data_IF_510258132233
#
_entry.id   IF_510258132233
#
_cell.length_a   1.000
_cell.length_b   1.000
_cell.length_c   1.000
_cell.angle_alpha   90.00
_cell.angle_beta   90.00
_cell.angle_gamma   90.00
#
_symmetry.space_group_name_H-M   'P 1'
#
loop_
_entity.id
_entity.type
_entity.pdbx_description
1 polymer ?
#
# COMPACT_ATOMS: atom_id res chain seq x y z
N UNK A 1 67.33 -16.25 14.22
CA UNK A 1 66.65 -15.61 13.70
C UNK A 1 65.27 -16.18 12.73
N UNK A 2 65.86 -17.04 12.49
CA UNK A 2 64.51 -18.09 11.68
C UNK A 2 63.75 -18.93 12.43
N UNK A 3 63.76 -18.86 13.54
CA UNK A 3 62.50 -19.92 14.83
C UNK A 3 61.76 -18.82 14.83
N UNK A 4 61.78 -17.78 15.05
CA UNK A 4 61.13 -16.06 15.10
C UNK A 4 59.95 -16.21 14.08
N UNK A 5 60.62 -16.43 12.64
CA UNK A 5 59.94 -15.48 11.52
C UNK A 5 58.69 -17.16 11.65
N UNK A 6 59.12 -17.98 11.42
CA UNK A 6 58.47 -19.64 11.69
C UNK A 6 57.08 -19.44 12.32
N UNK A 7 57.32 -19.09 13.76
CA UNK A 7 56.58 -18.79 15.10
C UNK A 7 55.50 -17.73 14.70
N UNK A 8 55.97 -16.72 13.99
CA UNK A 8 55.10 -15.81 13.91
C UNK A 8 53.62 -16.33 12.59
N UNK A 9 54.57 -16.44 11.77
CA UNK A 9 53.75 -17.44 11.13
C UNK A 9 52.50 -18.43 11.03
N UNK A 10 52.79 -19.15 12.08
CA UNK A 10 51.69 -20.41 12.38
C UNK A 10 50.91 -19.30 13.42
N UNK A 11 51.52 -18.26 14.27
CA UNK A 11 50.31 -17.47 15.29
C UNK A 11 49.42 -16.89 14.12
N UNK A 12 50.00 -16.16 12.80
CA UNK A 12 48.98 -15.89 11.90
C UNK A 12 48.20 -16.57 11.72
N UNK A 13 48.26 -17.49 10.77
CA UNK A 13 47.23 -18.83 10.05
C UNK A 13 46.38 -19.09 11.65
N UNK A 14 47.28 -19.40 12.66
CA UNK A 14 46.15 -19.77 13.72
C UNK A 14 45.24 -19.15 13.81
N UNK A 15 45.43 -17.23 14.00
CA UNK A 15 44.70 -16.35 14.38
C UNK A 15 43.66 -15.78 13.17
N UNK A 16 43.96 -16.14 11.62
CA UNK A 16 43.10 -16.38 10.82
C UNK A 16 42.10 -17.14 10.60
N UNK A 17 42.12 -18.56 11.38
CA UNK A 17 41.95 -19.58 11.14
C UNK A 17 40.26 -19.52 12.31
N UNK A 18 40.91 -19.12 13.50
CA UNK A 18 40.14 -18.62 14.78
C UNK A 18 38.95 -17.78 14.78
N UNK A 19 39.56 -16.10 14.16
CA UNK A 19 38.99 -15.53 13.25
C UNK A 19 37.43 -15.81 12.47
N UNK A 20 38.31 -16.84 11.20
CA UNK A 20 37.29 -17.14 10.74
C UNK A 20 36.43 -18.30 11.13
N UNK A 21 36.59 -18.96 11.99
CA UNK A 21 35.72 -20.16 12.77
C UNK A 21 35.03 -19.01 13.56
N UNK A 22 35.52 -18.11 14.17
CA UNK A 22 34.74 -17.60 14.88
C UNK A 22 33.52 -16.90 14.16
N UNK A 23 34.05 -15.89 13.40
CA UNK A 23 33.48 -15.16 12.39
C UNK A 23 32.05 -16.15 12.04
N UNK A 24 32.56 -17.53 11.24
CA UNK A 24 31.66 -18.49 10.47
C UNK A 24 30.03 -18.85 11.74
N UNK A 25 30.69 -18.96 13.48
CA UNK A 25 30.14 -19.03 14.32
C UNK A 25 28.90 -18.59 14.63
N UNK A 26 29.81 -17.07 14.33
CA UNK A 26 28.67 -15.51 14.88
C UNK A 26 27.85 -15.60 13.71
N UNK A 27 28.23 -15.68 12.38
CA UNK A 27 27.25 -15.36 11.06
C UNK A 27 26.29 -16.99 10.81
N UNK A 28 27.02 -18.36 10.89
CA UNK A 28 26.10 -19.34 10.97
C UNK A 28 24.86 -19.50 11.89
N UNK A 29 24.07 -19.10 11.63
CA UNK A 29 22.23 -19.67 12.57
C UNK A 29 22.57 -21.10 12.90
N UNK A 30 22.18 -20.82 14.37
CA UNK A 30 21.39 -22.17 15.63
C UNK A 30 20.28 -22.18 15.17
N UNK A 31 19.93 -23.04 14.12
CA UNK A 31 18.53 -23.23 14.37
C UNK A 31 18.06 -23.92 15.25
N UNK A 32 16.82 -23.29 16.21
CA UNK A 32 16.26 -23.27 17.21
C UNK A 32 14.99 -24.12 17.01
N UNK A 33 14.39 -23.74 16.46
CA UNK A 33 13.03 -24.87 16.30
C UNK A 33 12.45 -25.34 14.74
N UNK A 34 11.90 -26.30 14.55
CA UNK A 34 11.73 -26.89 13.33
C UNK A 34 10.18 -27.36 13.40
N UNK A 35 9.43 -26.84 12.09
CA UNK A 35 7.93 -27.55 12.19
C UNK A 35 7.83 -27.74 10.96
N UNK A 36 6.59 -28.79 10.49
CA UNK A 36 6.40 -29.64 9.17
C UNK A 36 5.10 -29.70 9.65
N UNK A 37 5.14 -28.96 7.58
CA UNK A 37 3.52 -29.05 7.84
C UNK A 37 3.25 -30.20 6.27
N UNK A 38 2.28 -30.71 6.53
CA UNK A 38 1.88 -31.69 5.05
C UNK A 38 0.55 -31.04 4.30
N UNK A 39 0.70 -30.62 3.10
CA UNK A 39 -0.33 -30.39 2.12
C UNK A 39 0.12 -31.09 0.82
N UNK A 40 -0.86 -32.70 0.96
CA UNK A 40 -0.64 -33.20 -0.74
C UNK A 40 0.43 -33.87 -0.24
N UNK A 41 0.95 -34.20 -1.20
CA UNK A 41 2.33 -35.04 -1.62
C UNK A 41 3.56 -34.20 -0.64
N UNK A 42 3.22 -33.01 -0.72
CA UNK A 42 4.66 -32.49 -0.14
C UNK A 42 4.06 -31.83 1.86
N UNK A 43 5.85 -31.67 1.89
CA UNK A 43 6.00 -31.65 3.60
C UNK A 43 6.49 -29.46 3.07
N UNK A 44 5.87 -29.00 4.05
CA UNK A 44 6.53 -27.37 3.95
C UNK A 44 7.00 -27.96 5.30
N UNK A 45 8.20 -27.33 5.55
CA UNK A 45 9.30 -27.46 6.83
C UNK A 45 9.54 -26.14 7.06
N UNK A 46 9.42 -25.87 8.05
CA UNK A 46 9.51 -24.30 8.92
C UNK A 46 10.97 -24.24 9.40
N UNK A 47 11.96 -23.67 9.54
CA UNK A 47 13.28 -23.60 10.58
C UNK A 47 13.08 -22.17 11.24
N UNK A 48 13.40 -21.80 12.41
CA UNK A 48 13.86 -20.70 12.81
C UNK A 48 15.52 -20.61 13.18
N UNK A 49 15.32 -19.59 12.67
CA UNK A 49 17.28 -19.27 13.06
C UNK A 49 17.38 -17.62 13.44
N UNK A 50 18.62 -17.56 14.05
CA UNK A 50 19.08 -15.97 14.43
C UNK A 50 20.21 -15.82 13.75
N UNK A 51 19.71 -14.29 13.28
CA UNK A 51 21.35 -13.48 12.69
C UNK A 51 21.03 -12.67 13.41
N UNK A 52 22.78 -11.81 13.47
CA UNK A 52 23.06 -11.30 14.50
C UNK A 52 23.16 -9.76 13.43
N UNK A 53 22.69 -8.43 13.30
CA UNK A 53 23.11 -7.91 12.41
C UNK A 53 23.62 -6.49 13.22
N UNK A 54 24.49 -5.68 12.10
CA UNK A 54 24.98 -4.45 13.21
C UNK A 54 24.12 -3.21 12.81
N UNK A 55 24.32 -2.13 13.75
CA UNK A 55 22.61 -1.08 13.40
C UNK A 55 24.21 0.36 13.22
N UNK A 56 24.01 0.41 12.63
CA UNK A 56 24.93 1.35 12.34
C UNK A 56 24.63 3.07 13.27
N UNK A 57 23.21 3.02 13.39
CA UNK A 57 22.85 4.22 14.29
C UNK A 57 23.37 4.09 15.58
N UNK A 58 23.17 2.70 16.48
CA UNK A 58 23.13 2.43 17.60
C UNK A 58 24.40 2.12 17.98
N UNK A 59 25.42 1.45 17.00
CA UNK A 59 26.93 1.01 17.20
C UNK A 59 26.77 -0.59 18.02
N UNK A 60 25.53 -0.98 17.69
CA UNK A 60 25.26 -2.49 18.55
C UNK A 60 25.04 -3.68 17.42
N UNK A 61 25.20 -4.84 17.80
CA UNK A 61 24.84 -5.98 16.76
C UNK A 61 23.20 -6.49 18.01
N UNK A 62 22.51 -6.41 17.04
CA UNK A 62 21.14 -6.89 17.44
C UNK A 62 21.04 -8.46 16.85
N UNK A 63 20.29 -9.25 17.74
CA UNK A 63 19.75 -10.60 17.18
C UNK A 63 18.40 -10.07 16.50
N UNK A 64 18.48 -11.16 15.41
CA UNK A 64 16.96 -10.74 14.92
C UNK A 64 16.50 -12.61 14.22
N UNK A 65 15.13 -13.17 14.70
CA UNK A 65 15.15 -14.32 14.41
C UNK A 65 13.93 -14.11 13.27
N UNK A 66 14.63 -15.32 12.45
CA UNK A 66 14.37 -15.33 11.35
C UNK A 66 13.10 -16.97 10.43
N UNK A 67 12.03 -16.99 9.74
CA UNK A 67 12.54 -18.13 9.91
C UNK A 67 12.49 -18.62 8.42
N UNK A 68 13.43 -19.58 8.06
CA UNK A 68 14.05 -19.88 6.77
C UNK A 68 12.44 -21.79 6.48
N UNK A 69 11.93 -21.03 4.71
CA UNK A 69 11.05 -22.48 4.21
C UNK A 69 11.66 -23.22 3.15
N UNK A 70 11.35 -24.62 3.54
CA UNK A 70 11.63 -25.30 2.44
C UNK A 70 10.52 -26.05 2.65
N UNK A 71 10.56 -26.53 1.19
CA UNK A 71 9.18 -27.87 0.06
C UNK A 71 10.38 -28.58 -0.07
N UNK A 72 9.63 -29.77 0.75
CA UNK A 72 10.24 -31.63 0.17
C UNK A 72 8.99 -32.00 -0.62
N UNK A 73 9.13 -33.20 -1.48
CA UNK A 73 8.80 -33.93 -1.61
C UNK A 73 9.07 -35.47 -1.62
N UNK A 74 8.35 -36.43 -1.20
CA UNK A 74 8.65 -37.63 -0.33
C UNK A 74 10.02 -37.82 0.13
N UNK A 75 10.28 -37.02 1.25
CA UNK A 75 11.43 -36.48 1.92
C UNK A 75 12.83 -35.45 1.11
N UNK A 76 12.96 -35.74 0.08
CA UNK A 76 13.81 -34.60 -1.05
C UNK A 76 13.21 -33.12 -1.22
N UNK A 77 14.40 -32.38 -0.69
CA UNK A 77 13.85 -30.91 -0.86
C UNK A 77 13.81 -30.79 -2.79
N UNK A 78 12.46 -30.13 -3.12
CA UNK A 78 12.38 -30.05 -4.12
C UNK A 78 13.18 -28.02 -5.08
N UNK A 79 13.74 -28.56 -5.75
CA UNK A 79 14.46 -28.13 -6.85
C UNK A 79 14.09 -26.82 -7.29
N UNK A 80 14.72 -25.59 -7.20
CA UNK A 80 13.77 -24.77 -8.17
C UNK A 80 14.62 -24.20 -9.55
N UNK A 81 14.14 -23.87 -10.76
CA UNK A 81 14.77 -23.98 -11.71
C UNK A 81 15.45 -22.87 -12.17
N UNK A 82 15.57 -21.51 -11.14
CA UNK A 82 16.53 -20.64 -11.38
C UNK A 82 17.17 -20.31 -9.81
N UNK A 83 18.00 -19.56 -10.00
CA UNK A 83 18.46 -19.35 -8.31
C UNK A 83 17.26 -18.67 -7.06
N UNK A 84 17.43 -19.23 -6.41
CA UNK A 84 16.60 -18.57 -5.17
C UNK A 84 17.07 -17.22 -4.77
N UNK A 85 17.44 -16.16 -5.86
CA UNK A 85 18.36 -15.17 -5.26
C UNK A 85 19.46 -15.13 -5.32
N UNK A 86 20.63 -13.92 -5.84
CA UNK A 86 22.03 -13.84 -5.33
C UNK A 86 22.36 -12.71 -4.21
N UNK A 87 21.62 -11.65 -4.40
CA UNK A 87 21.56 -10.47 -4.08
C UNK A 87 20.82 -10.23 -2.15
N UNK A 88 20.50 -11.17 -1.60
CA UNK A 88 19.57 -11.04 -0.52
C UNK A 88 20.67 -11.59 0.61
N UNK A 89 21.71 -11.84 0.25
CA UNK A 89 22.37 -12.99 0.80
C UNK A 89 22.10 -14.02 1.36
N UNK A 90 20.35 -14.10 1.63
CA UNK A 90 20.03 -15.29 1.98
C UNK A 90 19.73 -16.61 0.53
N UNK A 91 20.09 -17.83 0.86
CA UNK A 91 19.91 -18.74 -0.20
C UNK A 91 18.84 -19.75 0.06
N UNK A 92 17.38 -19.37 0.95
CA UNK A 92 16.06 -20.31 1.51
C UNK A 92 15.09 -19.65 0.68
N UNK A 93 13.88 -20.02 0.74
CA UNK A 93 13.02 -19.43 0.67
C UNK A 93 12.45 -18.68 1.97
N UNK A 94 12.19 -17.59 1.49
CA UNK A 94 10.98 -16.86 2.63
C UNK A 94 10.04 -16.98 3.35
N UNK A 95 9.14 -17.12 2.43
CA UNK A 95 7.71 -17.58 3.20
C UNK A 95 7.14 -19.04 1.64
N UNK A 96 6.59 -19.44 2.31
CA UNK A 96 6.10 -21.08 1.44
C UNK A 96 4.51 -20.30 1.78
N UNK A 97 3.14 -20.36 0.80
CA UNK A 97 1.76 -20.51 1.19
C UNK A 97 1.32 -21.62 0.62
N UNK A 98 0.26 -21.80 1.08
CA UNK A 98 -0.37 -23.16 0.56
C UNK A 98 -1.82 -22.05 -0.51
N UNK A 99 -1.56 -22.41 -1.85
CA UNK A 99 -2.69 -22.15 -2.35
C UNK A 99 -3.87 -22.93 -2.22
N UNK A 100 -4.94 -22.11 -1.44
CA UNK A 100 -6.22 -23.11 -0.72
C UNK A 100 -7.15 -23.57 -2.24
N UNK A 101 -7.63 -22.86 -3.05
CA UNK A 101 -8.76 -22.97 -3.94
C UNK A 101 -7.93 -23.64 -5.77
N UNK A 102 -6.45 -23.98 -5.31
CA UNK A 102 -5.86 -24.82 -6.32
C UNK A 102 -6.50 -26.06 -6.89
N UNK A 103 -7.28 -26.72 -8.19
CA UNK A 103 -7.67 -27.89 -8.29
C UNK A 103 -6.85 -29.28 -7.76
N UNK A 104 -5.38 -28.80 -7.46
CA UNK A 104 -4.65 -29.56 -7.11
C UNK A 104 -3.04 -28.96 -6.22
N UNK A 105 -3.21 -29.66 -5.16
CA UNK A 105 -2.13 -29.44 -4.03
C UNK A 105 -0.94 -28.25 -4.72
N UNK A 106 -0.71 -27.20 -4.03
CA UNK A 106 0.11 -25.97 -4.70
C UNK A 106 0.37 -25.32 -3.95
N UNK A 107 1.64 -25.15 -3.95
CA UNK A 107 2.55 -24.41 -2.86
C UNK A 107 2.58 -23.10 -3.63
N UNK A 108 2.74 -21.83 -3.18
CA UNK A 108 3.67 -20.44 -3.44
C UNK A 108 4.59 -20.44 -2.55
N UNK A 109 5.33 -20.67 -3.44
CA UNK A 109 6.83 -19.97 -2.29
C UNK A 109 7.56 -19.16 -2.92
N UNK A 110 8.46 -18.23 -2.48
CA UNK A 110 9.86 -17.86 -3.12
C UNK A 110 10.19 -16.69 -1.75
N UNK A 111 11.11 -15.93 -2.53
CA UNK A 111 12.10 -14.57 -1.75
C UNK A 111 11.48 -13.29 -2.74
N UNK A 112 12.57 -12.98 -3.23
CA UNK A 112 11.91 -11.99 -4.48
C UNK A 112 11.81 -12.42 -5.64
N UNK A 113 12.03 -13.71 -6.15
CA UNK A 113 11.27 -14.68 -7.00
C UNK A 113 9.97 -15.42 -6.39
N UNK A 114 9.19 -15.93 -7.30
CA UNK A 114 7.67 -16.61 -6.46
C UNK A 114 8.01 -17.95 -7.83
N UNK A 115 7.44 -18.92 -7.32
CA UNK A 115 7.36 -20.17 -7.86
C UNK A 115 5.97 -20.94 -7.24
N UNK A 116 5.20 -21.65 -8.44
CA UNK A 116 4.25 -22.22 -7.71
C UNK A 116 4.96 -23.70 -8.07
N UNK A 117 4.81 -24.52 -6.99
CA UNK A 117 5.29 -26.30 -6.51
C UNK A 117 3.64 -27.03 -6.97
N UNK A 118 3.19 -27.26 -8.01
CA UNK A 118 2.18 -28.46 -8.52
C UNK A 118 2.49 -29.49 -8.29
N UNK A 119 0.96 -30.01 -7.48
CA UNK A 119 1.10 -31.75 -6.92
C UNK A 119 1.15 -32.34 -8.62
N UNK A 120 1.68 -33.40 -9.13
CA UNK A 120 1.17 -33.80 -9.96
C UNK A 120 1.06 -35.51 -10.12
N UNK A 121 0.55 -36.92 -10.65
CA UNK A 121 0.36 -37.79 -10.55
C UNK A 121 1.75 -38.46 -9.79
N UNK A 122 2.60 -38.54 -10.72
CA UNK A 122 4.02 -39.26 -9.95
C UNK A 122 4.98 -38.19 -8.96
N UNK A 123 4.76 -36.85 -9.36
CA UNK A 123 5.61 -35.56 -8.70
C UNK A 123 5.69 -34.49 -8.30
N UNK A 124 6.48 -33.41 -9.03
CA UNK A 124 5.54 -32.40 -9.03
C UNK A 124 6.71 -31.62 -10.16
N UNK A 125 5.69 -30.03 -10.75
CA UNK A 125 5.90 -29.57 -11.30
C UNK A 125 6.11 -27.75 -10.70
N UNK A 126 7.60 -27.22 -11.13
CA UNK A 126 8.10 -26.04 -10.51
C UNK A 126 7.58 -24.86 -11.90
N UNK A 127 6.70 -23.92 -11.63
CA UNK A 127 6.44 -23.28 -12.44
C UNK A 127 6.78 -21.72 -11.69
N UNK A 128 7.57 -20.54 -12.58
CA UNK A 128 7.51 -19.48 -12.26
C UNK A 128 6.48 -18.51 -12.15
N UNK A 129 6.19 -17.95 -11.17
CA UNK A 129 5.09 -17.04 -11.33
C UNK A 129 5.44 -15.65 -11.59
N UNK A 130 6.77 -15.39 -11.10
CA UNK A 130 7.16 -14.14 -11.29
C UNK A 130 8.95 -14.65 -10.56
N UNK A 131 9.87 -13.85 -11.78
CA UNK A 131 11.34 -14.04 -12.01
C UNK A 131 11.70 -12.58 -11.43
N UNK A 132 12.12 -12.08 -10.34
CA UNK A 132 12.96 -11.14 -10.08
C UNK A 132 12.36 -9.61 -10.67
N UNK A 133 11.91 -9.19 -9.43
CA UNK A 133 11.46 -7.56 -9.33
C UNK A 133 13.05 -7.43 -8.41
N UNK A 134 13.41 -5.77 -8.39
CA UNK A 134 14.04 -5.28 -7.53
C UNK A 134 13.37 -5.19 -5.86
N UNK A 135 12.36 -5.24 -6.02
CA UNK A 135 11.50 -4.80 -4.73
C UNK A 135 10.78 -6.29 -4.57
N UNK A 136 10.55 -5.91 -2.99
CA UNK A 136 9.64 -7.17 -2.17
C UNK A 136 8.43 -7.66 -3.13
N UNK A 137 7.95 -9.08 -3.65
CA UNK A 137 6.50 -9.44 -3.92
C UNK A 137 5.87 -8.62 -3.13
N UNK A 138 4.75 -8.50 -4.48
CA UNK A 138 3.27 -8.26 -3.74
C UNK A 138 2.23 -8.94 -4.66
N UNK A 139 1.69 -9.16 -3.73
CA UNK A 139 0.47 -10.40 -3.83
C UNK A 139 -0.79 -9.11 -3.75
N UNK A 140 -1.95 -9.80 -4.71
CA UNK A 140 -3.49 -8.71 -4.42
C UNK A 140 -4.61 -10.03 -4.63
N UNK A 141 -5.53 -10.14 -4.09
CA UNK A 141 -6.42 -10.51 -5.08
C UNK A 141 -7.30 -9.95 -5.63
N UNK A 142 -7.99 -9.85 -6.42
CA UNK A 142 -8.34 -8.78 -8.04
C UNK A 142 -10.04 -9.03 -7.52
N UNK A 143 -10.50 -10.61 -7.37
CA UNK A 143 -12.19 -10.47 -6.59
C UNK A 143 -12.39 -11.06 -5.18
N UNK A 144 -11.38 -10.63 -4.28
CA UNK A 144 -11.66 -11.05 -3.13
C UNK A 144 -12.74 -10.03 -2.29
N UNK A 145 -12.85 -8.70 -2.30
CA UNK A 145 -13.92 -7.81 -1.78
C UNK A 145 -14.98 -7.71 -3.02
N UNK A 146 -16.41 -8.75 -2.71
CA UNK A 146 -17.44 -8.23 -3.85
C UNK A 146 -17.21 -8.24 -5.04
N UNK A 147 -15.94 -9.22 -5.64
CA UNK A 147 -15.86 -9.00 -6.87
C UNK A 147 -14.61 -8.40 -7.28
N UNK A 148 -14.14 -7.21 -6.61
CA UNK A 148 -13.36 -6.23 -6.34
C UNK A 148 -11.67 -6.28 -5.83
N UNK A 149 -11.11 -5.99 -6.12
CA UNK A 149 -9.46 -6.36 -5.11
C UNK A 149 -9.44 -5.72 -3.91
N UNK A 150 -8.94 -6.84 -3.08
CA UNK A 150 -9.04 -6.96 -1.72
C UNK A 150 -7.43 -5.55 -1.53
N UNK A 151 -7.39 -5.33 -0.69
CA UNK A 151 -5.57 -4.23 -0.12
C UNK A 151 -4.56 -5.56 -0.52
N UNK A 152 -3.33 -5.42 -1.22
CA UNK A 152 -2.56 -5.77 -1.35
C UNK A 152 -1.69 -5.94 -0.20
N UNK A 153 -0.31 -6.99 -0.41
CA UNK A 153 0.45 -7.20 0.67
C UNK A 153 1.49 -8.00 0.48
N UNK A 154 2.52 -7.59 0.99
CA UNK A 154 4.17 -8.14 0.66
C UNK A 154 4.97 -8.91 1.61
N UNK A 155 5.58 -9.68 0.34
CA UNK A 155 6.28 -11.04 1.34
C UNK A 155 7.13 -10.65 1.96
N UNK A 156 7.33 -11.29 2.96
CA UNK A 156 8.48 -10.88 3.89
C UNK A 156 8.98 -12.26 4.14
N UNK A 157 10.60 -12.32 4.74
CA UNK A 157 10.83 -13.32 5.67
C UNK A 157 9.96 -13.52 7.03
N UNK A 158 9.88 -14.48 7.18
CA UNK A 158 9.22 -14.54 8.66
C UNK A 158 9.71 -13.99 9.78
N UNK A 159 9.26 -13.90 11.00
CA UNK A 159 10.22 -13.24 11.95
C UNK A 159 9.75 -13.85 13.13
N UNK A 160 10.14 -13.34 14.64
CA UNK A 160 9.57 -14.23 16.16
C UNK A 160 8.07 -13.90 16.08
N UNK A 161 7.24 -12.75 14.97
CA UNK A 161 5.98 -12.46 15.42
C UNK A 161 5.66 -13.48 14.51
N UNK A 162 5.82 -14.24 13.52
CA UNK A 162 5.44 -15.66 12.51
C UNK A 162 5.23 -16.82 13.08
N UNK A 163 3.75 -17.12 13.03
CA UNK A 163 3.31 -18.25 13.85
C UNK A 163 4.11 -19.76 12.50
N UNK A 164 4.72 -21.09 13.32
CA UNK A 164 5.33 -22.03 13.05
C UNK A 164 4.34 -23.03 12.92
N UNK A 165 3.37 -22.68 13.15
CA UNK A 165 1.64 -23.90 13.80
C UNK A 165 1.40 -24.62 12.31
N UNK A 166 1.32 -23.41 11.38
CA UNK A 166 1.10 -23.95 9.71
C UNK A 166 1.68 -22.71 9.24
N UNK A 167 1.92 -22.94 7.92
CA UNK A 167 2.09 -21.85 6.93
C UNK A 167 0.80 -21.27 6.66
N UNK A 168 1.32 -19.98 6.12
CA UNK A 168 -0.08 -19.29 6.01
C UNK A 168 -0.64 -19.25 4.29
N UNK A 169 -1.90 -18.95 4.38
CA UNK A 169 -2.56 -19.70 2.83
C UNK A 169 -3.11 -18.32 2.42
N UNK A 170 -2.41 -18.68 0.80
CA UNK A 170 -3.29 -17.57 -0.24
C UNK A 170 -4.33 -18.15 -0.43
N UNK A 171 -5.85 -17.49 0.24
CA UNK A 171 -6.88 -17.57 -0.19
C UNK A 171 -7.94 -15.74 -0.14
N UNK A 172 -9.03 -16.01 -0.59
CA UNK A 172 -9.69 -14.88 -1.10
C UNK A 172 -10.25 -14.80 -2.22
N UNK A 173 -9.69 -15.47 -3.25
CA UNK A 173 -10.45 -14.60 -4.82
C UNK A 173 -9.98 -15.83 -5.75
N UNK A 174 -10.34 -15.67 -6.96
CA UNK A 174 -10.25 -16.65 -8.16
C UNK A 174 -8.87 -16.10 -8.69
N UNK A 175 -8.86 -15.02 -8.49
CA UNK A 175 -8.05 -14.50 -9.43
C UNK A 175 -6.71 -13.58 -8.57
N UNK A 176 -5.23 -13.94 -8.63
CA UNK A 176 -4.12 -13.59 -7.59
C UNK A 176 -3.18 -12.84 -8.50
N UNK A 177 -3.19 -11.54 -8.43
CA UNK A 177 -1.99 -10.56 -8.82
C UNK A 177 -1.01 -10.56 -8.18
N UNK A 178 -0.12 -10.36 -8.86
CA UNK A 178 1.94 -10.86 -8.07
C UNK A 178 2.60 -9.98 -9.08
N UNK A 179 2.98 -8.81 -8.16
CA UNK A 179 3.91 -7.98 -8.44
C UNK A 179 2.93 -6.61 -9.61
N UNK A 180 1.96 -6.64 -9.52
CA UNK A 180 1.09 -5.98 -11.03
C UNK A 180 1.60 -6.06 -12.39
N UNK A 181 2.21 -7.63 -12.31
CA UNK A 181 2.85 -8.03 -13.76
C UNK A 181 2.41 -9.21 -14.30
N UNK A 182 1.66 -9.87 -13.67
CA UNK A 182 1.47 -11.35 -13.82
C UNK A 182 -0.04 -11.30 -12.93
N UNK A 183 -1.00 -12.64 -13.47
CA UNK A 183 -2.46 -12.84 -12.71
C UNK A 183 -2.57 -14.24 -13.18
N UNK A 184 -2.80 -15.25 -12.06
CA UNK A 184 -2.68 -15.97 -11.66
C UNK A 184 -4.37 -16.37 -11.54
N UNK A 185 -5.02 -17.39 -12.42
CA UNK A 185 -6.11 -17.69 -12.60
C UNK A 185 -6.21 -19.51 -11.54
N UNK A 186 -6.34 -18.93 -10.63
CA UNK A 186 -6.19 -19.84 -9.64
C UNK A 186 -6.76 -21.48 -9.67
N UNK A 187 -8.50 -21.27 -10.36
CA UNK A 187 -8.63 -22.39 -10.45
C UNK A 187 -8.64 -23.20 -11.99
N UNK A 188 -8.20 -22.51 -12.90
CA UNK A 188 -7.51 -23.37 -13.90
C UNK A 188 -6.11 -23.56 -14.14
N UNK A 189 -5.23 -22.55 -13.36
CA UNK A 189 -3.55 -22.37 -12.89
C UNK A 189 -3.39 -22.00 -14.38
N UNK A 190 -4.24 -20.87 -14.65
CA UNK A 190 -3.66 -20.17 -16.34
C UNK A 190 -2.77 -18.75 -15.61
N UNK A 191 -1.72 -18.84 -16.13
CA UNK A 191 -0.86 -17.52 -15.85
C UNK A 191 -1.43 -16.39 -16.50
N UNK A 192 -1.43 -14.87 -16.71
CA UNK A 192 -1.45 -14.51 -18.03
C UNK A 192 -0.15 -13.38 -17.16
N UNK A 193 1.01 -12.85 -17.81
CA UNK A 193 1.41 -11.88 -17.85
C UNK A 193 1.19 -10.87 -18.88
N UNK A 194 1.30 -9.63 -18.16
CA UNK A 194 0.92 -8.10 -18.36
C UNK A 194 1.96 -7.18 -18.58
N UNK A 195 1.91 -6.14 -19.22
CA UNK A 195 2.92 -4.62 -18.75
C UNK A 195 3.96 -4.77 -19.22
N UNK A 196 4.52 -5.77 -19.99
CA UNK A 196 5.81 -6.69 -19.99
C UNK A 196 6.99 -5.47 -21.20
N UNK A 197 6.64 -4.22 -20.93
CA UNK A 197 7.53 -3.60 -21.64
C UNK A 197 7.82 -2.12 -20.29
N UNK A 198 7.28 -2.34 -19.57
CA UNK A 198 6.93 -1.73 -18.21
C UNK A 198 6.56 -0.34 -18.90
N UNK A 199 6.41 0.01 -20.26
CA UNK A 199 6.40 1.42 -19.94
C UNK A 199 4.73 2.48 -19.65
N UNK A 200 5.08 3.48 -19.20
CA UNK A 200 4.12 4.63 -18.96
C UNK A 200 3.21 4.53 -20.52
N UNK A 201 1.75 4.43 -20.62
CA UNK A 201 1.12 4.84 -21.85
C UNK A 201 0.70 6.33 -21.81
N UNK A 202 0.94 7.35 -22.87
CA UNK A 202 0.47 8.86 -23.25
C UNK A 202 1.05 9.27 -21.77
N UNK A 203 2.51 8.60 -21.20
CA UNK A 203 3.24 9.53 -20.52
C UNK A 203 2.71 9.34 -18.78
N UNK A 204 1.75 8.02 -18.69
CA UNK A 204 1.25 7.92 -17.57
C UNK A 204 1.73 6.49 -16.98
N UNK A 205 2.40 6.90 -15.78
CA UNK A 205 2.68 5.29 -15.40
C UNK A 205 1.58 4.86 -14.14
N UNK A 206 1.57 3.78 -14.06
CA UNK A 206 0.83 3.02 -12.74
C UNK A 206 1.57 3.45 -11.69
N UNK A 207 0.64 3.33 -10.51
CA UNK A 207 1.37 4.38 -9.70
C UNK A 207 0.46 3.41 -8.12
N UNK A 208 0.43 2.80 -7.43
CA UNK A 208 -0.42 2.05 -6.00
C UNK A 208 -1.22 0.86 -6.49
N UNK A 209 -1.87 0.13 -5.92
CA UNK A 209 -2.32 -1.25 -5.76
C UNK A 209 -3.68 -1.06 -6.94
N UNK A 210 -3.97 -2.26 -7.41
CA UNK A 210 -5.25 -2.24 -8.34
C UNK A 210 -6.21 -1.97 -7.42
N UNK A 211 -7.11 -0.89 -8.01
CA UNK A 211 -8.32 -0.02 -7.61
C UNK A 211 -9.51 -0.75 -7.89
N UNK A 212 -9.68 -1.58 -9.16
CA UNK A 212 -11.12 -2.19 -9.42
C UNK A 212 -10.76 -3.26 -10.36
N UNK A 213 -11.43 -4.12 -10.77
CA UNK A 213 -11.82 -5.29 -11.54
C UNK A 213 -12.91 -5.39 -12.56
N UNK A 214 -12.84 -4.93 -13.70
CA UNK A 214 -14.21 -5.26 -14.85
C UNK A 214 -15.05 -6.83 -14.35
N UNK A 215 -16.48 -6.72 -14.68
CA UNK A 215 -17.68 -7.20 -14.44
C UNK A 215 -17.28 -8.60 -15.17
N UNK A 216 -16.47 -8.55 -16.29
CA UNK A 216 -16.10 -10.09 -17.03
C UNK A 216 -14.64 -10.07 -16.41
N UNK A 217 -13.69 -9.76 -15.73
CA UNK A 217 -12.51 -10.57 -15.09
C UNK A 217 -11.31 -10.59 -16.14
N UNK A 218 -11.43 -9.52 -17.15
CA UNK A 218 -10.03 -9.37 -17.86
C UNK A 218 -9.44 -8.31 -18.04
N UNK A 219 -10.18 -7.06 -17.18
CA UNK A 219 -9.28 -5.59 -17.23
C UNK A 219 -9.42 -5.48 -15.56
N UNK A 220 -8.11 -4.95 -15.13
CA UNK A 220 -7.48 -4.29 -13.94
C UNK A 220 -7.22 -2.82 -14.39
N UNK A 221 -7.77 -2.30 -13.31
CA UNK A 221 -7.59 -0.72 -13.49
C UNK A 221 -6.88 -0.71 -11.85
N UNK A 222 -5.67 0.72 -12.56
CA UNK A 222 -4.43 1.24 -11.50
C UNK A 222 -4.67 2.38 -11.48
N UNK A 223 -4.47 3.38 -10.14
CA UNK A 223 -3.82 4.90 -10.72
C UNK A 223 -3.23 4.93 -11.27
N UNK A 224 -2.47 6.01 -11.91
CA UNK A 224 -1.74 6.57 -12.49
C UNK A 224 -1.41 8.29 -12.39
N UNK A 225 -0.18 8.35 -12.67
CA UNK A 225 0.14 9.86 -12.68
C UNK A 225 0.83 10.25 -13.89
N UNK A 226 1.27 10.92 -14.72
CA UNK A 226 1.89 11.61 -15.52
C UNK A 226 3.38 11.95 -15.15
N UNK A 227 4.41 11.49 -15.77
CA UNK A 227 5.75 11.85 -15.50
C UNK A 227 6.27 12.93 -16.13
N UNK A 228 6.37 13.87 -15.41
CA UNK A 228 6.65 15.28 -15.60
C UNK A 228 8.62 15.66 -15.68
N UNK A 229 9.23 14.64 -15.44
CA UNK A 229 10.62 14.85 -15.40
C UNK A 229 11.27 14.18 -16.73
N UNK A 230 10.62 13.41 -17.65
CA UNK A 230 10.86 12.88 -18.85
C UNK A 230 10.21 13.31 -20.28
N UNK A 231 9.25 14.64 -19.76
CA UNK A 231 8.31 14.98 -20.89
C UNK A 231 8.15 16.85 -21.04
N UNK A 232 8.30 17.29 -22.02
CA UNK A 232 8.43 18.54 -22.17
C UNK A 232 6.64 19.06 -22.09
N UNK A 233 6.19 17.96 -22.25
CA UNK A 233 4.57 18.14 -22.22
C UNK A 233 3.64 18.95 -20.68
N UNK A 234 3.11 19.50 -21.44
CA UNK A 234 1.79 19.47 -19.94
C UNK A 234 0.57 18.44 -20.07
N UNK A 235 0.48 17.75 -19.31
CA UNK A 235 -1.12 17.31 -19.33
C UNK A 235 -2.31 18.07 -19.05
N UNK A 236 -3.36 17.95 -19.56
CA UNK A 236 -4.49 18.37 -19.17
C UNK A 236 -4.52 18.10 -17.59
N UNK A 237 -4.65 17.13 -17.17
CA UNK A 237 -5.04 16.57 -16.23
C UNK A 237 -3.22 15.51 -15.53
N UNK A 238 -2.36 16.12 -14.24
CA UNK A 238 -1.39 14.69 -13.97
C UNK A 238 -2.47 13.49 -13.17
N UNK A 239 -2.97 13.30 -13.08
CA UNK A 239 -4.07 11.89 -13.14
C UNK A 239 -4.65 11.05 -13.74
N UNK A 240 -4.28 10.30 -14.03
CA UNK A 240 -5.20 8.85 -14.90
C UNK A 240 -5.71 7.68 -14.12
N UNK A 241 -6.81 7.27 -14.47
CA UNK A 241 -6.84 5.76 -14.55
C UNK A 241 -6.39 4.95 -15.89
N UNK A 242 -5.45 3.92 -15.65
CA UNK A 242 -4.89 2.57 -16.80
C UNK A 242 -5.66 1.43 -16.34
N UNK A 243 -6.69 0.99 -17.60
CA UNK A 243 -6.75 0.05 -17.97
C UNK A 243 -6.27 -1.19 -18.41
N UNK A 244 -5.71 -1.94 -17.69
CA UNK A 244 -4.82 -3.34 -18.50
C UNK A 244 -5.68 -4.56 -18.86
N UNK A 245 -6.00 -4.53 -20.03
CA UNK A 245 -6.91 -6.01 -20.60
C UNK A 245 -5.24 -6.97 -20.21
N UNK A 246 -5.12 -7.90 -19.08
CA UNK A 246 -4.38 -8.55 -18.93
C UNK A 246 -4.19 -10.05 -19.72
N UNK A 247 -5.02 -10.36 -20.48
CA UNK A 247 -5.46 -11.19 -21.29
C UNK A 247 -4.56 -10.77 -22.81
N UNK A 248 -4.96 -9.60 -23.32
CA UNK A 248 -4.04 -8.52 -24.50
C UNK A 248 -3.20 -8.31 -24.12
N UNK A 249 -2.94 -7.94 -23.01
CA UNK A 249 -1.68 -6.93 -22.85
C UNK A 249 -1.85 -5.99 -23.18
N UNK A 250 -2.94 -5.23 -23.03
CA UNK A 250 -3.56 -4.07 -23.77
C UNK A 250 -3.82 -3.10 -22.51
N UNK A 251 -3.67 -1.64 -23.03
CA UNK A 251 -3.76 -0.60 -21.69
C UNK A 251 -4.67 0.37 -22.06
N UNK A 252 -5.31 0.84 -21.75
CA UNK A 252 -5.52 2.18 -22.14
C UNK A 252 -5.60 3.03 -20.66
N UNK A 253 -5.60 4.84 -21.39
CA UNK A 253 -5.53 5.66 -20.48
C UNK A 253 -6.51 6.52 -20.27
N UNK A 254 -7.10 6.44 -18.95
CA UNK A 254 -7.93 7.88 -19.27
C UNK A 254 -7.91 8.70 -18.10
N UNK A 255 -7.81 9.95 -18.41
CA UNK A 255 -7.23 11.10 -17.72
C UNK A 255 -8.41 11.82 -17.24
N UNK A 256 -7.91 12.10 -15.98
CA UNK A 256 -9.21 12.82 -14.74
C UNK A 256 -9.08 13.86 -14.29
N UNK A 257 -10.09 15.04 -14.04
CA UNK A 257 -10.10 15.90 -13.21
C UNK A 257 -10.45 15.93 -11.73
N UNK A 258 -8.96 16.15 -10.89
CA UNK A 258 -9.19 15.85 -9.21
C UNK A 258 -10.35 16.95 -8.76
N UNK A 259 -11.05 18.04 -9.52
CA UNK A 259 -12.13 18.33 -9.18
C UNK A 259 -13.37 18.21 -9.62
N UNK A 260 -13.32 17.29 -10.86
CA UNK A 260 -14.71 16.67 -11.59
C UNK A 260 -14.38 15.16 -10.86
N UNK A 261 -13.94 15.07 -10.01
CA UNK A 261 -13.76 13.43 -9.30
C UNK A 261 -13.81 13.50 -7.47
N UNK A 262 -13.56 14.98 -7.21
CA UNK A 262 -13.01 15.15 -6.04
C UNK A 262 -12.49 14.41 -5.31
N UNK A 263 -11.46 14.52 -6.15
CA UNK A 263 -10.13 13.53 -5.78
C UNK A 263 -9.74 14.85 -4.71
N UNK A 264 -9.43 14.73 -3.55
CA UNK A 264 -8.46 15.61 -2.88
C UNK A 264 -7.18 14.66 -2.21
N UNK A 265 -6.83 13.59 -1.90
CA UNK A 265 -5.42 13.11 -2.08
C UNK A 265 -5.80 11.88 -2.75
N UNK A 266 -4.30 11.05 -2.81
CA UNK A 266 -4.32 9.94 -3.74
C UNK A 266 -4.93 8.84 -2.96
N UNK A 267 -4.64 9.06 -1.32
CA UNK A 267 -5.21 7.85 -0.49
C UNK A 267 -6.27 7.20 0.05
N UNK A 268 -7.45 8.66 -0.80
CA UNK A 268 -8.73 8.63 -0.73
C UNK A 268 -9.32 8.10 -1.80
N UNK A 269 -8.50 7.21 -3.12
CA UNK A 269 -8.86 6.33 -4.22
C UNK A 269 -8.96 4.75 -3.20
N UNK A 270 -10.50 4.51 -3.60
CA UNK A 270 -11.02 3.44 -3.34
C UNK A 270 -12.16 3.13 -3.74
N UNK A 271 -12.11 1.78 -3.68
CA UNK A 271 -13.19 0.84 -4.77
C UNK A 271 -14.79 1.89 -4.61
N UNK A 272 -15.10 2.53 -3.48
CA UNK A 272 -16.36 3.71 -3.61
C UNK A 272 -16.05 4.65 -4.05
N UNK A 273 -14.73 4.99 -4.18
CA UNK A 273 -14.56 7.03 -5.00
C UNK A 273 -14.92 6.06 -6.36
N UNK A 274 -13.99 5.07 -6.90
CA UNK A 274 -14.04 4.60 -8.54
C UNK A 274 -15.31 4.62 -9.11
N UNK A 275 -15.97 3.56 -8.14
CA UNK A 275 -17.70 3.49 -8.49
C UNK A 275 -18.63 4.96 -8.36
N UNK A 276 -17.94 5.93 -7.79
CA UNK A 276 -18.92 6.91 -7.48
C UNK A 276 -18.68 7.88 -8.74
N UNK A 277 -17.18 7.81 -9.74
CA UNK A 277 -16.82 8.51 -10.69
C UNK A 277 -16.83 7.67 -11.64
N UNK A 278 -16.76 6.63 -12.19
CA UNK A 278 -16.68 5.70 -13.28
C UNK A 278 -18.04 4.31 -13.39
N UNK A 279 -17.58 4.43 -14.52
CA UNK A 279 -18.29 3.11 -14.72
C UNK A 279 -17.69 1.98 -16.44
N UNK A 280 -18.20 0.75 -16.44
CA UNK A 280 -17.96 0.16 -17.04
C UNK A 280 -18.76 0.12 -18.16
N UNK A 281 -19.02 1.06 -19.74
CA UNK A 281 -19.14 0.15 -20.94
C UNK A 281 -19.23 -0.82 -21.45
N UNK A 282 -20.23 -1.75 -21.57
CA UNK A 282 -20.30 -3.02 -22.05
C UNK A 282 -21.38 -3.25 -23.35
N UNK A 283 -21.91 -2.08 -23.81
CA UNK A 283 -22.78 -2.15 -24.89
C UNK A 283 -22.36 -2.82 -26.30
N UNK A 284 -20.92 -2.58 -26.92
CA UNK A 284 -20.05 -2.62 -27.93
C UNK A 284 -19.63 -3.95 -27.74
N UNK A 285 -19.89 -5.32 -27.02
CA UNK A 285 -18.62 -6.10 -27.37
C UNK A 285 -17.69 -5.81 -26.41
N UNK A 286 -17.21 -4.98 -26.23
CA UNK A 286 -15.97 -4.55 -25.76
C UNK A 286 -16.50 -3.85 -24.32
N UNK A 287 -15.53 -4.48 -23.17
CA UNK A 287 -15.55 -3.54 -21.82
C UNK A 287 -14.74 -2.02 -21.46
N UNK A 288 -14.81 -1.05 -21.64
CA UNK A 288 -14.50 -0.01 -21.74
C UNK A 288 -14.68 1.02 -20.48
N UNK A 289 -13.98 1.50 -19.54
CA UNK A 289 -13.71 1.91 -18.34
C UNK A 289 -14.18 3.26 -19.07
N UNK A 290 -15.29 4.43 -18.72
CA UNK A 290 -15.47 5.71 -18.79
C UNK A 290 -15.91 6.50 -17.67
N UNK A 291 -15.78 8.14 -17.75
CA UNK A 291 -15.95 8.36 -16.83
C UNK A 291 -17.45 8.40 -16.46
N UNK A 292 -18.26 8.62 -15.36
CA UNK A 292 -19.62 9.00 -15.01
C UNK A 292 -20.09 10.44 -14.77
N UNK A 293 -19.81 11.40 -16.10
CA UNK A 293 -21.06 12.47 -16.19
C UNK A 293 -21.92 12.67 -15.43
N UNK A 294 -21.63 13.53 -14.26
CA UNK A 294 -23.01 13.65 -13.12
C UNK A 294 -24.00 14.59 -13.91
N UNK A 295 -25.02 14.47 -14.12
CA UNK A 295 -26.38 15.39 -14.00
C UNK A 295 -26.44 16.73 -13.81
N UNK A 296 -25.45 16.32 -12.88
CA UNK A 296 -25.43 18.00 -11.15
C UNK A 296 -24.18 17.68 -11.47
N UNK A 297 -23.69 18.97 -11.06
CA UNK A 297 -22.09 18.86 -10.27
C UNK A 297 -22.45 18.73 -8.50
N UNK A 298 -21.29 17.82 -8.54
CA UNK A 298 -21.25 17.40 -7.29
C UNK A 298 -21.46 18.67 -6.01
N UNK A 299 -22.14 18.55 -5.27
CA UNK A 299 -21.68 19.76 -3.73
C UNK A 299 -20.70 19.30 -2.98
N UNK A 300 -19.75 20.32 -2.88
CA UNK A 300 -18.52 19.92 -2.46
C UNK A 300 -18.98 19.90 -0.58
N UNK A 301 -18.32 18.98 0.27
CA UNK A 301 -18.74 19.05 1.67
C UNK A 301 -16.78 19.04 2.11
N UNK A 302 -17.36 19.24 3.59
CA UNK A 302 -16.55 19.06 4.50
C UNK A 302 -15.47 17.56 4.84
N UNK A 303 -14.78 16.89 5.44
CA UNK A 303 -14.43 16.06 5.86
C UNK A 303 -13.66 15.54 7.56
N UNK A 304 -13.71 14.48 7.99
CA UNK A 304 -12.72 14.35 9.41
C UNK A 304 -11.37 13.85 8.96
N UNK A 305 -10.71 14.02 9.75
CA UNK A 305 -9.04 13.64 9.49
C UNK A 305 -8.96 13.52 11.06
N UNK A 306 -8.76 11.99 11.93
CA UNK A 306 -8.56 12.28 13.06
C UNK A 306 -9.43 13.28 14.03
N UNK A 307 -9.48 13.74 14.88
CA UNK A 307 -9.81 14.75 15.32
C UNK A 307 -10.32 16.37 14.83
N UNK A 308 -9.88 16.50 13.60
CA UNK A 308 -10.21 17.50 12.67
C UNK A 308 -10.98 17.69 11.85
N UNK A 309 -11.99 18.85 12.02
CA UNK A 309 -12.88 19.07 10.61
C UNK A 309 -11.77 20.10 9.37
N UNK A 310 -12.09 19.53 8.64
CA UNK A 310 -11.79 20.25 7.24
C UNK A 310 -12.79 20.81 6.04
N UNK A 311 -12.24 21.73 5.59
CA UNK A 311 -12.76 22.12 4.50
C UNK A 311 -12.09 23.06 2.97
N UNK A 312 -12.15 22.12 2.15
CA UNK A 312 -10.85 22.54 1.07
C UNK A 312 -11.53 21.50 -0.47
N UNK A 313 -10.99 22.25 -1.49
CA UNK A 313 -10.41 23.71 -1.44
C UNK A 313 -11.18 24.95 -1.15
N UNK A 314 -10.75 26.07 -0.54
CA UNK A 314 -11.36 27.04 -0.14
C UNK A 314 -11.01 28.52 -0.32
N UNK A 315 -11.64 29.71 -0.38
CA UNK A 315 -11.25 30.90 -0.20
C UNK A 315 -10.77 31.38 1.35
N UNK A 316 -10.41 32.69 1.40
CA UNK A 316 -10.22 32.69 2.75
C UNK A 316 -11.53 33.42 3.28
N UNK A 317 -12.53 33.38 2.70
CA UNK A 317 -14.01 33.53 3.57
C UNK A 317 -14.71 32.83 4.08
N UNK A 318 -14.37 31.50 3.61
CA UNK A 318 -14.77 29.69 4.28
C UNK A 318 -14.54 29.97 5.80
N UNK A 319 -13.36 30.59 6.26
CA UNK A 319 -12.79 30.88 7.46
C UNK A 319 -13.88 31.21 8.66
N UNK A 320 -14.36 32.89 7.66
CA UNK A 320 -15.12 33.46 8.53
C UNK A 320 -16.91 32.79 8.33
N UNK A 321 -16.65 32.80 7.51
CA UNK A 321 -18.36 31.92 7.20
C UNK A 321 -18.18 30.61 8.57
N UNK A 322 -17.19 29.60 8.36
CA UNK A 322 -17.20 28.48 9.46
C UNK A 322 -16.92 28.81 10.83
N UNK A 323 -16.18 29.66 11.28
CA UNK A 323 -16.45 31.06 11.94
C UNK A 323 -17.61 30.68 12.81
N UNK A 324 -18.41 31.86 12.20
CA UNK A 324 -19.79 32.46 12.32
C UNK A 324 -20.61 31.66 12.47
N UNK A 325 -20.45 30.07 11.62
CA UNK A 325 -21.38 28.90 12.02
C UNK A 325 -20.86 28.48 13.22
N UNK A 326 -19.76 28.23 13.51
CA UNK A 326 -19.46 27.56 15.17
C UNK A 326 -20.16 28.88 16.35
N UNK A 327 -19.88 30.30 15.74
CA UNK A 327 -20.86 30.77 17.16
C UNK A 327 -22.38 30.66 17.12
N UNK A 328 -23.06 30.53 15.90
CA UNK A 328 -24.50 30.44 15.74
C UNK A 328 -24.24 29.38 16.29
N UNK A 329 -24.32 27.79 15.64
CA UNK A 329 -24.38 26.67 16.29
C UNK A 329 -24.14 26.47 17.88
N UNK A 330 -22.80 27.65 18.36
CA UNK A 330 -23.29 27.28 20.32
C UNK A 330 -23.82 28.57 21.00
N UNK A 331 -24.58 29.67 20.31
CA UNK A 331 -25.03 30.38 20.23
C UNK A 331 -24.44 30.98 21.05
N UNK A 332 -23.19 31.73 20.78
CA UNK A 332 -22.16 32.30 21.11
C UNK A 332 -22.16 33.58 20.37
N UNK A 333 -21.59 34.95 21.39
CA UNK A 333 -21.89 36.02 20.60
C UNK A 333 -19.96 36.24 20.60
N UNK A 334 -19.89 37.69 19.78
CA UNK A 334 -18.30 37.73 19.08
C UNK A 334 -17.20 37.72 20.62
N UNK A 335 -17.99 37.83 21.28
CA UNK A 335 -16.68 38.04 23.05
C UNK A 335 -15.93 37.01 23.14
N UNK A 336 -16.88 35.89 22.39
CA UNK A 336 -16.14 34.45 22.53
C UNK A 336 -14.61 34.10 21.62
N UNK A 337 -15.19 34.76 20.59
CA UNK A 337 -13.42 35.00 19.76
C UNK A 337 -12.79 35.43 20.92
N UNK A 338 -12.18 34.18 21.53
CA UNK A 338 -10.76 34.73 22.31
C UNK A 338 -9.39 35.59 21.98
N UNK A 339 -9.35 34.67 20.95
CA UNK A 339 -7.95 35.60 20.07
C UNK A 339 -8.30 35.49 18.69
N UNK A 340 -7.51 36.29 17.33
CA UNK A 340 -7.24 35.75 16.06
C UNK A 340 -6.13 36.38 16.37
N UNK A 341 -4.74 35.59 15.62
CA UNK A 341 -3.59 35.69 15.48
C UNK A 341 -3.44 35.01 13.71
N UNK A 342 -1.98 35.89 13.18
CA UNK A 342 -1.69 35.63 12.12
C UNK A 342 -0.17 34.62 11.98
N UNK A 343 -0.07 33.28 11.95
CA UNK A 343 1.21 32.66 11.64
C UNK A 343 1.39 32.75 10.62
N UNK A 344 2.74 32.62 10.38
CA UNK A 344 3.42 31.91 9.18
C UNK A 344 3.33 30.96 8.06
N UNK A 345 3.11 29.85 9.24
CA UNK A 345 2.81 28.32 8.38
C UNK A 345 1.31 28.01 8.76
N UNK A 346 0.59 28.53 8.95
CA UNK A 346 -1.00 28.21 9.47
C UNK A 346 -2.21 29.50 9.19
N UNK A 347 -2.04 30.56 8.52
CA UNK A 347 -2.01 31.71 7.94
C UNK A 347 -2.79 32.45 9.17
N UNK A 348 -4.37 32.57 9.03
CA UNK A 348 -5.01 33.40 10.20
C UNK A 348 -5.62 32.01 11.00
N UNK A 349 -5.48 32.86 12.33
CA UNK A 349 -6.08 31.41 13.38
C UNK A 349 -6.96 32.19 13.82
N UNK A 350 -8.29 31.66 14.49
CA UNK A 350 -9.09 32.08 15.19
C UNK A 350 -9.16 30.93 16.93
N UNK A 351 -9.21 31.48 17.91
CA UNK A 351 -9.46 30.71 19.47
C UNK A 351 -10.65 31.31 19.44
N UNK A 352 -11.81 30.07 19.56
CA UNK A 352 -13.24 29.99 20.06
C UNK A 352 -13.13 29.82 21.55
N UNK A 353 -13.76 30.23 22.45
CA UNK A 353 -14.16 29.71 23.84
C UNK A 353 -15.23 30.40 24.43
N UNK A 354 -15.48 29.04 25.79
CA UNK A 354 -16.36 29.58 26.80
C UNK A 354 -16.70 28.40 27.64
N UNK A 355 -16.31 28.55 28.76
CA UNK A 355 -16.56 27.48 30.16
C UNK A 355 -15.22 26.33 29.62
N UNK A 356 -15.70 24.91 29.73
CA UNK A 356 -14.51 24.17 29.41
C UNK A 356 -14.39 23.66 27.73
N UNK A 357 -15.30 24.29 26.89
CA UNK A 357 -15.01 24.31 25.37
C UNK A 357 -14.10 25.50 24.73
N UNK A 358 -13.50 25.07 23.57
CA UNK A 358 -12.51 25.58 23.43
C UNK A 358 -11.83 24.77 21.92
N UNK A 359 -11.95 25.82 21.10
CA UNK A 359 -11.83 25.74 19.23
C UNK A 359 -10.83 26.72 18.84
N UNK A 360 -10.06 25.77 17.56
CA UNK A 360 -9.36 26.47 17.10
C UNK A 360 -9.74 26.53 15.82
N UNK A 361 -9.75 27.59 14.83
CA UNK A 361 -10.26 27.71 13.64
C UNK A 361 -8.60 28.32 12.97
N UNK A 362 -8.00 27.39 11.85
CA UNK A 362 -7.64 27.86 10.69
C UNK A 362 -7.53 28.22 9.44
N UNK A 363 -7.29 28.89 9.02
CA UNK A 363 -7.00 28.73 7.17
C UNK A 363 -5.95 29.41 7.12
N UNK A 364 -5.24 28.14 5.95
CA UNK A 364 -4.36 28.35 4.96
C UNK A 364 -4.30 27.74 3.84
N UNK A 365 -3.47 27.72 2.58
CA UNK A 365 -3.65 27.73 0.94
C UNK A 365 -4.82 26.87 0.97
N UNK A 366 -5.90 27.58 1.04
CA UNK A 366 -6.88 27.33 0.44
C UNK A 366 -8.28 25.51 1.23
N UNK A 367 -7.20 25.56 2.56
CA UNK A 367 -7.91 24.66 3.27
C UNK A 367 -8.37 25.50 4.78
N UNK A 368 -9.46 25.26 5.11
CA UNK A 368 -10.30 25.71 6.51
C UNK A 368 -10.14 24.46 7.61
N UNK A 369 -9.11 24.86 8.26
CA UNK A 369 -9.10 23.78 9.60
C UNK A 369 -10.17 23.68 10.77
N UNK A 370 -10.79 23.12 11.63
CA UNK A 370 -11.87 23.45 12.68
C UNK A 370 -11.01 22.28 13.72
N UNK A 371 -10.87 22.37 14.87
CA UNK A 371 -10.49 21.23 16.26
C UNK A 371 -10.69 21.85 16.98
N UNK A 372 -10.95 21.13 18.14
CA UNK A 372 -10.55 21.06 19.54
C UNK A 372 -9.58 21.68 20.23
N UNK A 373 -9.20 22.72 21.14
CA UNK A 373 -7.72 23.35 21.65
C UNK A 373 -6.58 22.27 21.13
N UNK A 374 -5.82 22.84 20.63
CA UNK A 374 -4.27 22.34 19.80
C UNK A 374 -3.40 21.82 21.05
N UNK A 375 -3.57 22.59 21.62
CA UNK A 375 -2.53 22.74 22.97
C UNK A 375 -2.83 22.79 24.45
N UNK A 376 -3.66 22.33 24.49
CA UNK A 376 -4.53 21.87 25.80
C UNK A 376 -5.21 20.43 25.90
N UNK A 377 -5.32 19.99 26.91
CA UNK A 377 -6.13 18.50 27.27
C UNK A 377 -7.39 19.22 27.09
N UNK A 378 -8.24 19.08 25.30
CA UNK A 378 -9.32 18.70 25.02
C UNK A 378 -10.30 17.60 25.70
N UNK A 379 -11.07 17.64 26.67
CA UNK A 379 -11.92 16.86 26.93
C UNK A 379 -12.59 16.07 26.26
N UNK A 380 -13.17 15.09 26.03
CA UNK A 380 -13.90 14.29 25.39
C UNK A 380 -14.93 15.40 24.38
N UNK A 381 -15.39 15.79 25.48
CA UNK A 381 -16.72 16.43 25.19
C UNK A 381 -16.95 17.36 24.26
N UNK A 382 -15.48 18.25 24.12
CA UNK A 382 -15.46 19.29 22.87
C UNK A 382 -14.80 18.26 21.75
N UNK A 383 -14.05 17.01 21.50
CA UNK A 383 -13.77 16.75 20.49
C UNK A 383 -15.30 15.98 19.97
N UNK A 384 -16.42 15.78 20.25
CA UNK A 384 -17.40 15.11 20.03
C UNK A 384 -17.98 16.37 19.63
N UNK A 385 -18.24 17.25 20.42
CA UNK A 385 -18.57 18.80 19.73
C UNK A 385 -17.61 19.05 18.75
N UNK A 386 -16.64 19.10 18.12
CA UNK A 386 -16.01 19.25 16.72
C UNK A 386 -16.96 18.68 15.82
N UNK A 387 -16.80 17.08 16.32
CA UNK A 387 -17.83 16.33 15.20
C UNK A 387 -19.35 16.06 14.89
N UNK A 388 -20.20 17.12 15.80
CA UNK A 388 -21.29 17.53 15.70
C UNK A 388 -21.36 18.78 14.95
N UNK A 389 -20.31 19.55 15.18
CA UNK A 389 -20.62 20.94 14.84
C UNK A 389 -20.00 20.82 12.49
N UNK A 390 -19.00 19.87 12.46
CA UNK A 390 -18.61 19.71 11.30
C UNK A 390 -20.00 19.19 10.51
N UNK A 391 -20.44 17.58 11.18
CA UNK A 391 -21.80 17.30 10.63
C UNK A 391 -22.57 18.06 10.22
N UNK A 392 -22.86 19.46 11.16
CA UNK A 392 -24.01 20.09 10.73
C UNK A 392 -23.87 21.34 10.10
N UNK A 393 -22.56 21.53 9.61
CA UNK A 393 -22.08 22.59 8.39
C UNK A 393 -22.12 21.50 7.51
N UNK A 394 -21.50 20.36 7.10
CA UNK A 394 -22.23 19.65 6.12
C UNK A 394 -23.34 18.98 5.70
N UNK A 395 -24.37 19.21 6.16
CA UNK A 395 -25.84 19.38 6.11
C UNK A 395 -25.78 20.36 5.26
N UNK A 396 -25.23 21.83 5.97
CA UNK A 396 -25.55 22.99 5.43
C UNK A 396 -24.75 22.83 3.67
N UNK A 397 -23.83 22.61 3.74
CA UNK A 397 -22.99 22.44 2.54
C UNK A 397 -23.44 21.83 1.19
N UNK A 398 -23.93 20.55 1.58
CA UNK A 398 -25.19 19.37 1.08
C UNK A 398 -26.54 20.34 0.45
N UNK A 399 -27.00 21.39 0.67
CA UNK A 399 -27.94 22.51 0.32
C UNK A 399 -27.40 23.54 -1.13
N UNK A 400 -26.13 23.22 -1.08
CA UNK A 400 -25.44 24.20 -2.28
C UNK A 400 -24.95 25.17 -1.59
N UNK A 401 -25.02 26.03 -0.47
CA UNK A 401 -25.00 26.74 0.52
C UNK A 401 -23.35 26.97 0.07
N UNK A 402 -22.91 28.23 0.29
CA UNK A 402 -21.05 28.60 0.29
C UNK A 402 -20.35 28.16 -0.64
N UNK A 403 -20.87 27.49 -1.75
CA UNK A 403 -20.43 26.50 -2.72
C UNK A 403 -19.49 28.02 -3.58
N UNK A 404 -20.06 28.94 -3.45
CA UNK A 404 -19.26 29.91 -4.06
C UNK A 404 -18.13 30.28 -3.48
N UNK A 405 -17.89 29.80 -2.48
CA UNK A 405 -16.38 29.98 -1.67
C UNK A 405 -15.61 28.67 -1.70
N UNK A 406 -16.28 27.65 -2.52
CA UNK A 406 -15.01 26.34 -2.80
C UNK A 406 -14.08 26.56 -4.18
N UNK A 407 -13.36 26.57 -3.86
CA UNK A 407 -12.44 26.91 -5.20
C UNK A 407 -11.97 25.59 -6.29
N UNK A 408 -11.04 25.71 -6.82
CA UNK A 408 -10.45 24.30 -7.67
C UNK A 408 -8.73 23.75 -6.65
N UNK A 409 -9.14 22.43 -6.98
CA UNK A 409 -7.61 21.82 -6.79
C UNK A 409 -6.95 21.87 -8.33
N UNK A 410 -5.67 21.86 -7.88
CA UNK A 410 -4.67 22.62 -8.80
C UNK A 410 -4.25 21.46 -9.80
N UNK A 411 -5.03 21.18 -10.64
CA UNK A 411 -5.14 19.77 -11.71
C UNK A 411 -3.46 18.89 -11.75
N UNK A 412 -2.12 19.99 -11.85
CA UNK A 412 -1.14 19.91 -12.20
C UNK A 412 -0.21 20.48 -10.66
N UNK A 413 0.46 19.60 -9.80
CA UNK A 413 1.05 20.20 -8.93
C UNK A 413 2.37 20.87 -9.31
N UNK A 414 2.73 22.44 -9.55
CA UNK A 414 4.48 22.32 -9.85
C UNK A 414 5.04 22.26 -8.45
N UNK A 415 6.10 21.34 -8.77
CA UNK A 415 7.39 21.15 -7.53
C UNK A 415 8.39 21.90 -7.94
#
# INVERSE_FOLDING_TARGET
MANSKLMIGIITVAVIVVLGIWVKKQFFSNVKEVSEFIHGPFTIRMEKFTTSDFNMNYGKFYKRENISYSVLHQGKIVEFPSALQSNTGFSHLWRAYILHDAPTPTIVAGSQSVFMIIAKDNGYEVKPLEIQSSDFIQFQWLDADNGQPSPAFELFMGDERTSMDHPDTLQGGKFLMVNQKSVLHVPTMELFHFDKDNWGMDNYNKDGDALAFSPYHTIIVFPGHFQTWNSSETPKYENALLSYDFRKDAIKVLPYSKNETRLYKREDMNVDWFHTNFMWDTTGGNTILTFRSPKIPFIWQGYFRDDFYYVYPTDDEMLLILKQFVLDYMKWSPKEVLSEKYHEYTGRVFQLGKNESMFHLAGNEGEVIFSSDLYGEAGDSTRTLVKDIGTAFNEVLKTGKYQEHITSIPEIEKY
#
